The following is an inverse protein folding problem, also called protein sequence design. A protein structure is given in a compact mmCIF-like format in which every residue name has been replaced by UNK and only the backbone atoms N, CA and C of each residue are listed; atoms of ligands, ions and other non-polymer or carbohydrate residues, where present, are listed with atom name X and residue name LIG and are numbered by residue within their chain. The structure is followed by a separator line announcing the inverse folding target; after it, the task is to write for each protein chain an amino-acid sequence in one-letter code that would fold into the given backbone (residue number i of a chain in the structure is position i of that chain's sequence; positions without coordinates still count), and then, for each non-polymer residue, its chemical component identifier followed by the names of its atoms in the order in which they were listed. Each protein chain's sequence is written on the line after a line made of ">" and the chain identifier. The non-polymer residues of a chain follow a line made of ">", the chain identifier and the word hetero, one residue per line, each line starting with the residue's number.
data_IF_489920576341
#
_entry.id   IF_489920576341
#
_cell.length_a   1.000
_cell.length_b   1.000
_cell.length_c   1.000
_cell.angle_alpha   90.00
_cell.angle_beta   90.00
_cell.angle_gamma   90.00
#
_symmetry.space_group_name_H-M   'P 1'
#
loop_
_entity.id
_entity.type
_entity.pdbx_description
1 polymer ?
#
# COMPACT_ATOMS: atom_id res chain seq x y z
N UNK A 1 -3.95 4.62 -17.75
CA UNK A 1 -4.05 4.41 -16.59
C UNK A 1 -3.87 3.04 -15.95
N UNK A 2 -2.56 2.75 -14.66
CA UNK A 2 -2.46 1.42 -13.73
C UNK A 2 -2.27 1.65 -12.64
N UNK A 3 -2.98 0.85 -11.55
CA UNK A 3 -3.10 0.96 -10.26
C UNK A 3 -2.69 -0.38 -9.57
N UNK A 4 -1.88 0.17 -8.71
CA UNK A 4 -1.35 -1.24 -8.12
C UNK A 4 -1.31 -1.29 -6.29
N UNK A 5 -1.86 -1.96 -5.99
CA UNK A 5 -2.49 -1.93 -4.60
C UNK A 5 -1.01 -2.58 -3.73
N UNK A 6 -0.32 -1.62 -2.96
CA UNK A 6 0.85 -2.04 -2.58
C UNK A 6 0.68 -2.99 -0.94
N UNK A 7 0.71 -3.55 -0.08
CA UNK A 7 0.33 -4.15 1.20
C UNK A 7 2.03 -3.49 2.15
N UNK A 8 1.30 -3.03 2.99
CA UNK A 8 2.18 -2.50 3.96
C UNK A 8 1.81 -2.79 5.58
N UNK A 9 3.18 -3.75 5.84
CA UNK A 9 2.47 -3.99 7.15
C UNK A 9 2.16 -5.46 6.90
N UNK A 10 1.83 -5.47 8.00
CA UNK A 10 0.53 -7.04 8.38
C UNK A 10 -0.89 -6.40 8.25
N UNK A 11 -1.31 -6.59 6.97
CA UNK A 11 -2.52 -6.38 6.58
C UNK A 11 -3.10 -7.89 6.17
N UNK A 12 -4.48 -8.16 6.33
CA UNK A 12 -5.11 -9.28 6.22
C UNK A 12 -5.61 -9.48 4.49
N UNK A 13 -4.87 -10.57 3.98
CA UNK A 13 -4.69 -10.88 2.82
C UNK A 13 -5.94 -11.19 1.96
N UNK A 14 -7.45 -11.41 2.75
CA UNK A 14 -8.66 -11.57 2.81
C UNK A 14 -9.45 -10.53 2.19
N UNK A 15 -8.70 -9.41 2.55
CA UNK A 15 -9.67 -8.00 2.08
C UNK A 15 -8.95 -7.47 0.86
N UNK A 16 -7.62 -8.06 0.59
CA UNK A 16 -6.99 -7.36 -0.65
C UNK A 16 -7.84 -7.71 -2.09
N UNK A 17 -8.32 -8.82 -2.26
CA UNK A 17 -8.71 -9.11 -3.31
C UNK A 17 -10.50 -8.17 -4.08
N UNK A 18 -11.03 -8.45 -2.89
CA UNK A 18 -12.28 -7.54 -2.94
C UNK A 18 -11.80 -6.27 -3.20
N UNK A 19 -10.93 -5.87 -2.61
CA UNK A 19 -10.21 -4.28 -3.17
C UNK A 19 -9.90 -3.97 -4.14
N UNK A 20 -8.98 -4.97 -4.76
CA UNK A 20 -8.81 -5.04 -6.09
C UNK A 20 -9.60 -5.09 -6.99
N UNK A 21 -10.55 -6.04 -7.02
CA UNK A 21 -11.78 -5.86 -7.84
C UNK A 21 -12.46 -4.99 -7.99
N UNK A 22 -12.95 -4.24 -6.84
CA UNK A 22 -14.19 -2.79 -6.57
C UNK A 22 -12.92 -2.09 -7.84
N UNK A 23 -11.74 -1.95 -7.26
CA UNK A 23 -10.88 -0.74 -7.54
C UNK A 23 -11.09 -0.63 -9.42
N UNK A 24 -10.23 -2.05 -9.85
CA UNK A 24 -10.26 -2.28 -10.87
C UNK A 24 -11.91 -1.56 -12.07
N UNK A 25 -12.92 -1.99 -11.53
CA UNK A 25 -14.49 -2.16 -12.11
C UNK A 25 -14.28 -0.39 -12.01
N UNK A 26 -14.37 0.27 -10.81
CA UNK A 26 -14.64 1.59 -10.70
C UNK A 26 -14.10 2.45 -11.62
N UNK A 27 -12.74 2.58 -11.68
CA UNK A 27 -11.92 3.15 -12.88
C UNK A 27 -11.71 2.57 -14.31
N UNK A 28 -12.49 1.73 -14.51
CA UNK A 28 -12.59 0.67 -15.67
C UNK A 28 -10.77 0.94 -15.91
N UNK A 29 -9.83 0.19 -15.41
CA UNK A 29 -8.49 0.15 -15.78
C UNK A 29 -7.87 -1.29 -15.05
N UNK A 30 -6.79 -1.70 -15.22
CA UNK A 30 -6.00 -2.62 -14.68
C UNK A 30 -5.30 -2.44 -13.09
N UNK A 31 -5.94 -3.45 -12.12
CA UNK A 31 -5.37 -2.83 -11.12
C UNK A 31 -4.60 -4.33 -10.22
N UNK A 32 -3.68 -4.41 -10.03
CA UNK A 32 -2.92 -5.63 -9.54
C UNK A 32 -2.28 -5.86 -8.23
N UNK A 33 -2.32 -6.42 -7.43
CA UNK A 33 -1.71 -6.40 -6.25
C UNK A 33 -0.24 -6.48 -6.11
N UNK A 34 0.78 -5.93 -5.21
CA UNK A 34 2.23 -6.23 -5.47
C UNK A 34 2.63 -7.20 -4.53
N UNK A 35 2.66 -8.38 -4.79
CA UNK A 35 3.42 -9.66 -4.03
C UNK A 35 3.94 -9.32 -2.57
N UNK A 36 4.90 -8.34 -2.85
CA UNK A 36 6.24 -7.57 -2.08
C UNK A 36 5.55 -6.94 -1.29
N UNK A 37 5.29 -7.14 0.04
CA UNK A 37 4.75 -6.62 1.15
C UNK A 37 6.42 -5.30 1.45
N UNK A 38 5.88 -4.34 1.88
CA UNK A 38 6.78 -3.50 2.72
C UNK A 38 6.43 -3.23 4.48
N UNK A 39 7.84 -3.83 4.87
CA UNK A 39 7.76 -3.57 6.31
C UNK A 39 7.81 -2.20 6.59
N UNK A 40 6.40 -2.10 7.95
CA UNK A 40 6.32 -0.89 8.44
C UNK A 40 7.90 0.69 8.62
N UNK A 41 7.70 1.36 8.43
CA UNK A 41 9.22 1.68 8.41
C UNK A 41 8.97 2.57 10.19
N UNK A 42 10.24 1.71 10.87
CA UNK A 42 10.12 2.17 12.10
C UNK A 42 10.43 3.54 12.43
N UNK A 43 11.00 4.14 11.83
CA UNK A 43 11.35 5.98 11.80
C UNK A 43 10.01 6.61 11.54
N UNK A 44 8.82 5.75 10.87
CA UNK A 44 7.44 6.21 10.76
C UNK A 44 7.20 6.81 11.68
N UNK A 45 7.13 5.32 12.68
CA UNK A 45 6.29 5.62 14.01
C UNK A 45 6.41 7.05 15.06
N UNK A 46 5.99 7.60 15.32
CA UNK A 46 5.24 8.74 16.04
C UNK A 46 4.56 7.96 17.78
N UNK A 47 6.05 8.56 18.85
CA UNK A 47 5.54 7.45 19.87
C UNK A 47 4.30 8.22 20.79
N UNK A 48 4.43 9.82 20.87
CA UNK A 48 3.59 10.28 21.54
C UNK A 48 1.93 10.40 20.98
N UNK A 49 1.67 10.33 19.33
CA UNK A 49 0.62 9.90 18.89
C UNK A 49 0.01 8.39 18.73
N UNK A 50 1.21 7.47 18.67
CA UNK A 50 0.93 6.26 18.81
C UNK A 50 0.67 6.16 17.19
N UNK A 51 1.09 6.40 16.60
CA UNK A 51 0.78 6.60 14.85
C UNK A 51 1.77 6.64 13.96
N UNK A 52 1.78 5.83 12.58
CA UNK A 52 2.98 6.05 11.76
C UNK A 52 2.49 7.74 10.70
N UNK A 53 3.37 8.32 10.77
CA UNK A 53 3.65 9.16 9.37
C UNK A 53 3.66 8.68 7.86
N UNK A 54 2.14 9.43 7.28
CA UNK A 54 2.29 8.49 5.66
C UNK A 54 3.20 9.36 4.99
N UNK A 55 3.82 10.45 5.74
CA UNK A 55 4.84 11.16 4.25
C UNK A 55 6.47 10.17 3.69
N UNK A 56 6.13 9.08 4.99
CA UNK A 56 7.66 8.56 5.47
C UNK A 56 6.89 6.98 4.44
N UNK A 57 5.87 6.75 5.05
CA UNK A 57 5.23 5.31 4.14
C UNK A 57 5.10 5.93 2.54
N UNK A 58 4.38 6.72 2.12
CA UNK A 58 4.09 7.08 0.69
C UNK A 58 5.91 7.15 0.00
N UNK A 59 6.87 7.97 1.07
CA UNK A 59 8.23 8.13 0.37
C UNK A 59 8.64 6.60 -0.31
N UNK A 60 8.35 4.93 0.68
CA UNK A 60 8.61 3.80 0.75
C UNK A 60 8.36 3.67 -0.56
N UNK A 61 6.59 3.55 -0.64
CA UNK A 61 5.94 3.66 -1.74
C UNK A 61 6.53 3.76 -2.74
N UNK A 62 6.82 5.08 -3.24
CA UNK A 62 7.11 6.08 -4.04
C UNK A 62 8.73 5.06 -5.07
N UNK A 63 9.45 4.56 -3.72
CA UNK A 63 10.65 4.06 -4.16
C UNK A 63 10.19 2.36 -4.65
N UNK A 64 9.08 1.89 -4.57
CA UNK A 64 8.93 0.95 -5.14
C UNK A 64 8.61 1.07 -6.84
N UNK A 65 7.37 1.97 -6.76
CA UNK A 65 7.13 2.43 -8.21
C UNK A 65 8.19 2.93 -9.34
N UNK A 66 9.19 3.34 -8.77
CA UNK A 66 9.94 3.81 -9.83
C UNK A 66 11.06 3.40 -10.01
N UNK A 67 11.14 1.43 -9.35
CA UNK A 67 11.82 0.13 -10.00
C UNK A 67 10.93 -0.18 -11.40
#
# INVERSE_FOLDING_TARGET
>A
MKIYIVRVGDVETSVLEPIRREVAKTFNVNCELIDEAISIPMEAYDRVRRQFLSEILLSKVLNLAMK
#
